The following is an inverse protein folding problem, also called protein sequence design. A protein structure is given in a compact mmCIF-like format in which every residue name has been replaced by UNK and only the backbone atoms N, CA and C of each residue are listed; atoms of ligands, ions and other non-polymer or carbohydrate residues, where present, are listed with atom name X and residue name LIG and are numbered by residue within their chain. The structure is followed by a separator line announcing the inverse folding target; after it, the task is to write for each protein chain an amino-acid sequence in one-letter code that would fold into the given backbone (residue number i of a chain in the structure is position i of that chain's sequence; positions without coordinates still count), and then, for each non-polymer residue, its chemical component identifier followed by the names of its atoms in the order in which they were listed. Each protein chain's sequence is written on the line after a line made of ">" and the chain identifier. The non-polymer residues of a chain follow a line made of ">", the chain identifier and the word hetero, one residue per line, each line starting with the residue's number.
data_IF_069520856297
#
_entry.id   IF_069520856297
#
_cell.length_a   1.000
_cell.length_b   1.000
_cell.length_c   1.000
_cell.angle_alpha   90.00
_cell.angle_beta   90.00
_cell.angle_gamma   90.00
#
_symmetry.space_group_name_H-M   'P 1'
#
loop_
_entity.id
_entity.type
_entity.pdbx_description
1 polymer ?
#
# COMPACT_ATOMS: atom_id res chain seq x y z
N UNK A 1 19.98 -6.04 -1.56
CA UNK A 1 19.51 -7.93 -1.08
C UNK A 1 19.65 -8.99 -2.70
N UNK A 2 20.92 -9.84 -1.95
CA UNK A 2 20.91 -10.52 -3.09
C UNK A 2 19.89 -11.29 -3.33
N UNK A 3 19.52 -12.00 -4.90
CA UNK A 3 19.00 -13.05 -4.79
C UNK A 3 18.99 -14.37 -4.33
N UNK A 4 20.23 -14.70 -4.05
CA UNK A 4 20.64 -15.45 -2.88
C UNK A 4 19.90 -15.31 -1.15
N UNK A 5 19.99 -14.92 -0.84
CA UNK A 5 19.19 -13.96 0.51
C UNK A 5 17.66 -13.99 0.84
N UNK A 6 16.71 -13.91 -0.62
CA UNK A 6 15.42 -13.75 -0.54
C UNK A 6 15.61 -15.43 -0.65
N UNK A 7 16.01 -16.11 -1.65
CA UNK A 7 16.44 -17.39 -1.45
C UNK A 7 16.57 -18.56 -0.47
N UNK A 8 16.91 -18.50 0.42
CA UNK A 8 17.26 -18.50 2.07
C UNK A 8 16.06 -18.34 2.66
N UNK A 9 15.21 -17.19 2.36
CA UNK A 9 14.12 -16.69 3.30
C UNK A 9 12.92 -18.05 2.78
N UNK A 10 13.04 -17.90 1.40
CA UNK A 10 11.74 -19.03 0.89
C UNK A 10 12.06 -20.68 1.72
N UNK A 11 13.12 -21.14 1.33
CA UNK A 11 13.48 -22.26 2.16
C UNK A 11 13.46 -22.47 3.42
N UNK A 12 13.48 -21.58 4.36
CA UNK A 12 13.14 -21.79 5.42
C UNK A 12 11.39 -21.76 6.27
N UNK A 13 10.70 -21.21 4.96
CA UNK A 13 9.13 -21.60 5.36
C UNK A 13 9.17 -22.72 5.09
N UNK A 14 9.30 -23.56 4.18
CA UNK A 14 9.43 -25.18 3.39
C UNK A 14 9.61 -26.35 4.49
N UNK A 15 10.06 -25.78 5.76
CA UNK A 15 10.49 -26.57 6.74
C UNK A 15 9.79 -26.32 8.29
N UNK A 16 8.84 -26.15 7.85
CA UNK A 16 7.59 -25.75 9.08
C UNK A 16 8.15 -25.31 10.59
N UNK A 17 9.27 -25.04 10.68
CA UNK A 17 9.98 -24.31 11.69
C UNK A 17 10.63 -23.07 11.95
N UNK A 18 8.78 -22.20 12.01
CA UNK A 18 8.92 -21.28 12.53
C UNK A 18 8.21 -21.01 13.55
N UNK A 19 7.99 -20.69 14.68
CA UNK A 19 6.75 -20.01 15.84
C UNK A 19 6.50 -19.01 15.16
N UNK A 20 5.02 -19.50 14.49
CA UNK A 20 4.80 -17.83 13.76
C UNK A 20 4.42 -16.97 15.05
N UNK A 21 5.34 -15.74 15.04
CA UNK A 21 5.13 -14.84 15.74
C UNK A 21 3.91 -14.28 16.04
N UNK A 22 3.11 -14.81 16.82
CA UNK A 22 1.64 -14.07 17.22
C UNK A 22 1.96 -12.30 17.77
N UNK A 23 2.71 -11.82 16.89
CA UNK A 23 2.53 -10.38 17.22
C UNK A 23 2.13 -8.96 16.45
N UNK A 24 1.32 -9.54 15.81
CA UNK A 24 0.56 -8.45 15.27
C UNK A 24 -0.57 -8.16 16.54
N UNK A 25 0.14 -6.45 17.01
CA UNK A 25 -1.26 -6.35 18.31
C UNK A 25 -2.71 -5.87 17.64
N UNK A 26 -3.90 -6.68 18.04
CA UNK A 26 -4.85 -6.84 17.83
C UNK A 26 -5.24 -4.85 17.86
N UNK A 27 -6.11 -4.53 16.98
CA UNK A 27 -6.10 -2.87 17.01
C UNK A 27 -7.33 -2.95 17.83
N UNK A 28 -7.37 -1.87 18.75
CA UNK A 28 -8.72 -1.36 19.73
C UNK A 28 -9.90 -1.12 18.66
N UNK A 29 -11.17 -1.40 19.32
CA UNK A 29 -12.10 -1.27 18.39
C UNK A 29 -12.21 0.13 18.46
N UNK A 30 -12.74 0.77 17.06
CA UNK A 30 -12.51 1.99 16.47
C UNK A 30 -13.63 3.03 17.84
N UNK A 31 -13.43 3.93 17.97
CA UNK A 31 -14.59 5.19 19.05
C UNK A 31 -14.91 6.14 18.07
N UNK A 32 -16.13 6.20 17.98
CA UNK A 32 -16.57 7.48 17.41
C UNK A 32 -15.89 8.85 17.98
N UNK A 33 -15.87 9.80 17.77
CA UNK A 33 -15.03 10.72 18.15
C UNK A 33 -15.85 12.15 18.23
N UNK A 34 -16.12 13.11 18.75
CA UNK A 34 -16.59 14.52 18.67
C UNK A 34 -15.79 15.17 17.24
N UNK A 35 -16.91 15.45 16.16
CA UNK A 35 -16.05 16.50 14.82
C UNK A 35 -15.48 15.07 14.43
N UNK A 36 -15.25 13.77 14.12
CA UNK A 36 -14.90 13.21 13.20
C UNK A 36 -15.93 12.68 11.88
N UNK A 37 -15.37 12.58 10.93
CA UNK A 37 -15.62 12.01 9.63
C UNK A 37 -15.85 10.77 9.18
N UNK A 38 -16.63 10.30 8.31
CA UNK A 38 -16.78 9.05 7.76
C UNK A 38 -15.65 9.28 6.68
N UNK A 39 -14.50 7.97 6.75
CA UNK A 39 -13.54 7.93 6.01
C UNK A 39 -13.90 8.01 4.55
N UNK A 40 -14.59 6.67 4.41
CA UNK A 40 -15.11 6.28 2.86
C UNK A 40 -15.17 7.98 1.67
N UNK A 41 -16.60 8.44 2.30
CA UNK A 41 -16.92 9.93 1.18
C UNK A 41 -15.54 10.94 0.84
N UNK A 42 -14.49 10.49 2.30
CA UNK A 42 -13.00 11.18 2.07
C UNK A 42 -12.30 10.56 0.65
N UNK A 43 -12.54 9.58 0.57
CA UNK A 43 -11.51 8.89 -0.23
C UNK A 43 -12.31 8.47 -1.58
N UNK A 44 -13.73 9.07 -1.70
CA UNK A 44 -14.33 9.31 -3.05
C UNK A 44 -14.02 10.66 -3.61
N UNK A 45 -13.86 11.34 -2.81
CA UNK A 45 -13.37 13.09 -2.85
C UNK A 45 -12.34 12.86 -3.54
N UNK A 46 -11.23 12.09 -2.61
CA UNK A 46 -9.71 11.76 -3.85
C UNK A 46 -10.42 11.61 -4.78
N UNK A 47 -10.81 10.23 -5.31
CA UNK A 47 -10.60 9.29 -6.05
C UNK A 47 -11.27 10.36 -7.38
N UNK A 48 -12.18 11.18 -7.04
CA UNK A 48 -12.63 11.83 -8.03
C UNK A 48 -12.07 13.17 -8.30
N UNK A 49 -10.96 13.46 -7.55
CA UNK A 49 -10.05 14.57 -7.93
C UNK A 49 -9.13 13.68 -8.49
N UNK A 50 -8.27 13.37 -8.45
CA UNK A 50 -7.46 12.17 -8.94
C UNK A 50 -7.75 12.41 -10.44
N UNK A 51 -9.75 11.82 -10.76
CA UNK A 51 -9.73 11.26 -12.11
C UNK A 51 -9.65 12.88 -12.67
N UNK A 52 -9.99 13.84 -12.01
CA UNK A 52 -10.31 15.05 -12.89
C UNK A 52 -8.91 15.39 -13.21
N UNK A 53 -7.65 15.51 -12.16
CA UNK A 53 -6.31 15.98 -12.53
C UNK A 53 -6.20 14.89 -13.69
N UNK A 54 -6.12 13.39 -13.85
CA UNK A 54 -5.73 12.90 -15.07
C UNK A 54 -6.54 12.79 -16.17
N UNK A 55 -7.78 13.63 -16.64
CA UNK A 55 -8.07 13.86 -17.55
C UNK A 55 -7.95 15.13 -17.78
N UNK A 56 -7.24 15.99 -16.69
CA UNK A 56 -6.61 17.10 -17.64
C UNK A 56 -5.48 17.00 -18.21
N UNK A 57 -4.34 15.97 -17.58
CA UNK A 57 -3.47 15.84 -17.40
C UNK A 57 -3.33 14.90 -19.20
N UNK A 58 -3.73 13.80 -19.29
CA UNK A 58 -4.15 13.28 -20.62
C UNK A 58 -5.31 12.93 -21.09
N UNK A 59 -6.10 13.93 -20.97
CA UNK A 59 -7.63 13.90 -22.22
C UNK A 59 -8.07 12.82 -22.04
N UNK A 60 -7.83 11.89 -21.24
CA UNK A 60 -9.18 10.63 -21.04
C UNK A 60 -9.10 10.58 -19.46
N UNK A 61 -9.73 9.61 -19.12
CA UNK A 61 -10.49 9.07 -17.96
C UNK A 61 -9.30 8.10 -17.89
N UNK A 62 -9.07 6.84 -17.10
CA UNK A 62 -8.68 5.73 -17.44
C UNK A 62 -9.80 4.80 -17.50
N UNK A 63 -9.68 3.70 -18.74
CA UNK A 63 -10.65 2.81 -18.52
C UNK A 63 -9.71 1.67 -19.25
N UNK A 64 -10.85 0.56 -18.87
CA UNK A 64 -10.15 -1.01 -19.02
C UNK A 64 -9.64 -1.18 -20.59
N UNK A 65 -8.95 -2.27 -21.08
CA UNK A 65 -8.43 -2.30 -22.10
C UNK A 65 -7.47 -1.04 -23.16
N UNK A 66 -7.38 -0.57 -22.17
CA UNK A 66 -6.21 0.41 -22.89
C UNK A 66 -5.14 0.57 -23.33
N UNK A 67 -4.09 -1.13 -22.90
CA UNK A 67 -3.15 -1.54 -24.03
C UNK A 67 -2.56 -1.75 -22.67
N UNK A 68 -2.31 -1.33 -21.81
CA UNK A 68 -1.11 -1.36 -20.83
C UNK A 68 -1.85 -2.31 -19.64
N UNK A 69 -0.79 -2.89 -18.89
CA UNK A 69 -0.73 -3.65 -18.05
C UNK A 69 -0.97 -3.75 -16.65
N UNK A 70 -1.77 -3.56 -16.05
CA UNK A 70 -2.70 -2.88 -15.05
C UNK A 70 -2.42 -3.42 -14.12
N UNK A 71 -1.65 -4.70 -14.20
CA UNK A 71 -1.20 -5.56 -13.12
C UNK A 71 0.50 -5.26 -12.11
N UNK A 72 0.87 -4.73 -13.51
CA UNK A 72 2.24 -4.29 -13.59
C UNK A 72 2.01 -3.14 -12.88
N UNK A 73 1.34 -2.04 -13.25
CA UNK A 73 1.40 -0.72 -12.92
C UNK A 73 0.94 -0.20 -11.62
N UNK A 74 0.08 -1.18 -10.88
CA UNK A 74 -0.48 -1.57 -9.46
C UNK A 74 0.76 -2.05 -8.82
N UNK A 75 1.33 -3.51 -9.08
CA UNK A 75 2.79 -3.60 -8.63
C UNK A 75 3.67 -2.23 -8.62
N UNK A 76 3.99 -1.66 -9.12
CA UNK A 76 4.90 -0.55 -9.33
C UNK A 76 4.47 0.22 -7.91
N UNK A 77 3.18 0.94 -8.13
CA UNK A 77 2.33 1.78 -7.38
C UNK A 77 2.61 1.44 -5.75
N UNK A 78 2.48 -0.02 -5.87
CA UNK A 78 2.47 -0.64 -4.23
C UNK A 78 4.16 -0.42 -3.98
N UNK A 79 5.05 -0.44 -4.56
CA UNK A 79 6.59 -0.50 -4.28
C UNK A 79 6.58 1.03 -4.38
N UNK A 80 6.25 1.99 -4.49
CA UNK A 80 6.17 3.62 -4.38
C UNK A 80 5.35 3.35 -2.85
N UNK A 81 4.49 2.99 -2.60
CA UNK A 81 3.86 2.98 -0.70
C UNK A 81 4.86 2.52 -0.26
N UNK A 82 5.44 1.54 -0.17
CA UNK A 82 6.65 0.93 0.34
C UNK A 82 7.61 1.65 0.96
N UNK A 83 8.12 2.84 -0.33
CA UNK A 83 9.30 3.48 -0.03
C UNK A 83 8.57 4.55 0.58
N UNK A 84 7.75 5.15 0.62
CA UNK A 84 7.03 6.24 1.27
C UNK A 84 6.74 5.98 3.01
N UNK A 85 5.91 4.29 3.30
CA UNK A 85 6.20 3.93 4.52
C UNK A 85 7.49 3.98 4.70
N UNK A 86 8.40 3.03 4.44
CA UNK A 86 9.93 3.00 4.82
C UNK A 86 10.58 4.57 5.60
N UNK A 87 10.44 5.40 4.63
CA UNK A 87 10.98 6.65 4.71
C UNK A 87 10.31 7.03 6.11
N UNK A 88 9.03 6.99 6.49
CA UNK A 88 8.15 7.83 7.80
C UNK A 88 8.63 6.68 9.05
N UNK A 89 9.27 5.56 8.96
CA UNK A 89 9.50 4.67 9.65
C UNK A 89 11.15 5.25 10.13
N UNK A 90 11.89 5.32 9.00
CA UNK A 90 13.10 5.98 9.34
C UNK A 90 12.92 7.31 10.06
N UNK A 91 12.33 8.25 9.10
CA UNK A 91 11.87 9.50 9.93
C UNK A 91 11.49 9.59 11.36
N UNK A 92 10.83 8.43 11.79
CA UNK A 92 10.38 8.51 13.03
C UNK A 92 11.21 7.91 13.92
N UNK A 93 11.95 7.01 13.63
CA UNK A 93 13.46 6.44 14.68
C UNK A 93 14.44 7.50 14.75
N UNK A 94 14.57 8.37 13.94
CA UNK A 94 15.83 9.51 13.87
C UNK A 94 15.37 10.88 15.03
N UNK A 95 14.01 10.65 15.66
CA UNK A 95 13.33 11.70 16.48
C UNK A 95 13.15 11.19 17.90
#
# INVERSE_FOLDING_TARGET
>A
MSLKDAEKIIQHYQKGEVEVSEKLPEQPEPKAQVNSQTVVPEVMKDLTDRLAKGVKTYGTPLTSHNGRDALQDLYEELLDAACYVKQLMMEREGK
#
